data_IF_916639683184
#
_entry.id   IF_916639683184
#
_cell.length_a   1.000
_cell.length_b   1.000
_cell.length_c   1.000
_cell.angle_alpha   90.00
_cell.angle_beta   90.00
_cell.angle_gamma   90.00
#
_symmetry.space_group_name_H-M   'P 1'
#
loop_
_entity.id
_entity.type
_entity.pdbx_description
1 polymer ?
#
# COMPACT_ATOMS: atom_id res chain seq x y z
N UNK A 1 -34.72 31.70 25.96
CA UNK A 1 -34.84 31.15 24.71
C UNK A 1 -33.14 31.44 24.58
N UNK A 2 -32.33 32.00 25.29
CA UNK A 2 -30.91 32.00 24.96
C UNK A 2 -29.88 32.49 25.99
N UNK A 3 -29.02 31.41 26.54
CA UNK A 3 -27.71 31.83 27.39
C UNK A 3 -26.78 31.95 26.66
N UNK A 4 -25.97 33.18 27.00
CA UNK A 4 -25.00 33.61 26.47
C UNK A 4 -23.56 33.03 27.73
N UNK A 5 -22.79 31.98 27.53
CA UNK A 5 -21.64 31.77 28.01
C UNK A 5 -20.40 31.59 27.51
N UNK A 6 -19.45 31.60 28.72
CA UNK A 6 -18.23 31.61 28.08
C UNK A 6 -17.40 30.20 27.63
N UNK A 7 -16.80 30.47 26.34
CA UNK A 7 -16.19 29.11 25.77
C UNK A 7 -14.80 28.99 25.98
N UNK A 8 -14.96 28.04 27.28
CA UNK A 8 -13.36 27.51 27.71
C UNK A 8 -12.59 26.95 26.90
N UNK A 9 -13.12 26.45 25.39
CA UNK A 9 -12.16 25.68 24.76
C UNK A 9 -11.86 26.73 23.58
N UNK A 10 -12.32 28.21 23.65
CA UNK A 10 -11.96 28.75 22.59
C UNK A 10 -11.85 30.80 23.24
N UNK A 11 -10.71 30.64 23.69
CA UNK A 11 -9.96 31.94 24.52
C UNK A 11 -11.02 32.92 25.11
N UNK A 12 -12.19 31.77 25.65
CA UNK A 12 -13.53 32.07 26.62
C UNK A 12 -14.17 33.63 25.93
N UNK A 13 -14.38 33.03 24.51
CA UNK A 13 -15.10 33.74 23.74
C UNK A 13 -16.69 33.59 24.33
N UNK A 14 -17.46 34.41 24.14
CA UNK A 14 -18.92 34.47 24.34
C UNK A 14 -19.75 33.65 23.26
N UNK A 15 -20.43 32.29 23.58
CA UNK A 15 -21.20 31.56 22.69
C UNK A 15 -22.51 31.92 23.27
N UNK A 16 -23.70 31.62 22.08
CA UNK A 16 -24.90 32.32 22.54
C UNK A 16 -25.25 30.83 22.20
N UNK A 17 -26.14 29.83 23.07
CA UNK A 17 -26.58 29.09 23.21
C UNK A 17 -28.39 28.95 22.81
N UNK A 18 -28.99 28.24 22.46
CA UNK A 18 -30.47 28.51 22.30
C UNK A 18 -30.89 27.39 22.92
N UNK A 19 -31.93 27.80 23.64
CA UNK A 19 -32.33 26.91 25.04
C UNK A 19 -33.72 26.29 24.07
N UNK A 20 -34.35 25.46 24.35
CA UNK A 20 -35.96 24.99 24.22
C UNK A 20 -36.69 25.38 25.47
N UNK A 21 -37.70 25.97 25.21
CA UNK A 21 -38.52 26.76 26.25
C UNK A 21 -39.38 26.06 26.66
N UNK A 22 -39.72 24.60 26.16
CA UNK A 22 -40.38 23.46 26.83
C UNK A 22 -39.86 22.40 27.52
N UNK A 23 -38.86 22.76 27.55
CA UNK A 23 -38.21 21.96 28.81
C UNK A 23 -37.15 22.88 29.60
N UNK A 24 -36.98 21.79 31.06
CA UNK A 24 -36.35 22.93 32.03
C UNK A 24 -35.06 22.77 31.57
N UNK A 25 -34.08 23.72 32.48
CA UNK A 25 -32.69 24.02 32.27
C UNK A 25 -31.82 22.73 31.89
N UNK A 26 -31.98 22.13 33.14
CA UNK A 26 -31.29 20.34 33.38
C UNK A 26 -31.90 19.51 31.70
N UNK A 27 -32.72 19.43 31.15
CA UNK A 27 -33.51 18.89 30.33
C UNK A 27 -32.69 19.45 28.91
N UNK A 28 -32.50 20.73 28.97
CA UNK A 28 -31.37 21.40 28.03
C UNK A 28 -30.12 21.05 27.90
N UNK A 29 -29.59 21.22 28.85
CA UNK A 29 -28.38 20.25 29.32
C UNK A 29 -28.24 19.21 28.83
N UNK A 30 -29.17 18.12 29.32
CA UNK A 30 -28.96 16.73 28.72
C UNK A 30 -29.05 16.48 27.42
N UNK A 31 -29.77 17.36 26.37
CA UNK A 31 -29.74 17.53 25.38
C UNK A 31 -28.83 17.61 24.47
N UNK A 32 -27.87 18.82 25.17
CA UNK A 32 -26.76 19.17 24.16
C UNK A 32 -25.54 18.24 24.66
N UNK A 33 -25.67 17.36 25.80
CA UNK A 33 -24.33 16.29 26.18
C UNK A 33 -25.00 15.08 25.23
N UNK A 34 -26.24 14.84 25.16
CA UNK A 34 -26.63 13.80 24.10
C UNK A 34 -25.74 14.03 23.06
N UNK A 35 -25.96 15.50 22.67
CA UNK A 35 -25.41 15.59 20.90
C UNK A 35 -24.09 15.49 21.24
N UNK A 36 -23.75 16.10 21.99
CA UNK A 36 -22.06 15.90 21.96
C UNK A 36 -21.76 14.59 22.27
N UNK A 37 -21.85 13.50 22.96
CA UNK A 37 -21.36 12.49 22.79
C UNK A 37 -21.62 11.74 21.74
N UNK A 38 -22.95 12.15 21.05
CA UNK A 38 -23.19 11.11 19.66
C UNK A 38 -22.11 11.89 18.67
N UNK A 39 -22.26 12.94 18.80
CA UNK A 39 -20.77 13.91 17.83
C UNK A 39 -19.61 13.31 18.08
N UNK A 40 -19.31 13.14 19.32
CA UNK A 40 -17.80 12.73 19.55
C UNK A 40 -17.76 11.28 19.43
N UNK A 41 -18.75 10.31 19.42
CA UNK A 41 -18.15 8.81 18.82
C UNK A 41 -18.83 9.01 17.19
N UNK A 42 -19.50 10.19 16.68
CA UNK A 42 -19.12 9.54 14.88
C UNK A 42 -18.02 10.18 15.04
N UNK A 43 -17.38 11.14 15.17
CA UNK A 43 -15.86 11.74 15.23
C UNK A 43 -15.05 9.73 14.57
N UNK A 44 -15.14 9.27 16.32
CA UNK A 44 -14.07 8.47 15.89
C UNK A 44 -14.55 6.95 15.19
N UNK A 45 -15.56 7.22 14.88
CA UNK A 45 -15.86 6.07 14.04
C UNK A 45 -15.62 6.05 12.22
N UNK A 46 -15.86 7.28 12.20
CA UNK A 46 -15.79 8.20 10.97
C UNK A 46 -14.11 7.97 10.85
N UNK A 47 -13.19 8.44 11.52
CA UNK A 47 -11.47 8.48 11.14
C UNK A 47 -11.01 6.64 10.77
N UNK A 48 -11.97 5.83 11.88
CA UNK A 48 -12.02 4.67 11.32
C UNK A 48 -12.44 4.22 10.02
N UNK A 49 -13.10 4.45 10.04
CA UNK A 49 -14.24 4.29 8.42
C UNK A 49 -13.37 4.81 7.24
N UNK A 50 -12.65 6.04 7.54
CA UNK A 50 -11.83 7.07 6.09
C UNK A 50 -10.43 6.09 6.34
N UNK A 51 -10.00 5.67 7.43
CA UNK A 51 -8.83 4.78 7.36
C UNK A 51 -9.14 3.34 6.53
N UNK A 52 -10.09 2.58 6.74
CA UNK A 52 -10.35 1.34 5.90
C UNK A 52 -11.06 1.94 4.46
N UNK A 53 -11.26 2.97 4.14
CA UNK A 53 -11.71 3.75 2.61
C UNK A 53 -10.26 4.24 2.29
N UNK A 54 -9.38 4.09 3.18
CA UNK A 54 -7.68 5.05 2.29
C UNK A 54 -6.72 3.50 1.88
N UNK A 55 -7.15 2.13 3.07
CA UNK A 55 -6.24 0.91 2.25
C UNK A 55 -7.08 0.50 1.45
N UNK A 56 -8.57 0.48 1.41
CA UNK A 56 -9.26 -0.19 0.23
C UNK A 56 -8.74 0.60 -1.43
N UNK A 57 -8.85 2.15 -1.04
CA UNK A 57 -8.19 2.85 -2.24
C UNK A 57 -7.18 2.86 -2.55
N UNK A 58 -6.22 2.24 -2.00
CA UNK A 58 -4.59 1.92 -2.13
C UNK A 58 -4.57 0.64 -2.54
N UNK A 59 -5.35 0.21 -2.33
CA UNK A 59 -5.09 -1.46 -3.09
C UNK A 59 -5.89 -1.41 -4.26
N UNK A 60 -7.03 -0.83 -4.77
CA UNK A 60 -7.23 -0.74 -6.07
C UNK A 60 -6.68 0.27 -6.64
N UNK A 61 -5.54 1.07 -6.24
CA UNK A 61 -5.05 1.58 -7.24
C UNK A 61 -3.97 0.74 -7.08
N UNK A 62 -3.32 0.52 -6.80
CA UNK A 62 -2.35 -1.08 -6.96
C UNK A 62 -3.01 -2.19 -7.90
N UNK A 63 -4.30 -2.61 -7.77
CA UNK A 63 -4.47 -3.42 -9.08
C UNK A 63 -4.57 -3.00 -10.47
N UNK A 64 -5.11 -1.28 -10.72
CA UNK A 64 -5.03 -0.28 -11.65
C UNK A 64 -3.50 -0.42 -12.01
N UNK A 65 -2.70 -0.45 -11.82
CA UNK A 65 -1.18 -0.04 -11.87
C UNK A 65 -0.58 -1.77 -12.64
N UNK A 66 -1.50 -3.26 -11.47
CA UNK A 66 -1.07 -4.06 -12.25
C UNK A 66 -1.39 -4.45 -13.11
N UNK A 67 -2.77 -3.51 -13.80
CA UNK A 67 -3.76 -3.90 -14.82
C UNK A 67 -2.93 -3.59 -15.95
N UNK A 68 -2.72 -1.85 -15.90
CA UNK A 68 -1.70 -1.02 -16.95
C UNK A 68 -0.99 -1.53 -16.89
N UNK A 69 -0.18 -2.72 -16.61
CA UNK A 69 1.51 -3.33 -17.23
C UNK A 69 1.20 -4.67 -17.32
N UNK A 70 -0.05 -5.41 -17.43
CA UNK A 70 -0.21 -6.47 -17.92
C UNK A 70 0.09 -7.08 -18.81
N UNK A 71 0.85 -7.73 -19.52
CA UNK A 71 1.67 -7.92 -20.76
C UNK A 71 0.51 -9.22 -21.13
N UNK A 72 0.01 -10.51 -20.69
CA UNK A 72 -0.34 -11.00 -21.19
C UNK A 72 -2.08 -11.62 -20.88
N UNK A 73 -2.71 -12.99 -21.45
CA UNK A 73 -3.89 -13.59 -20.67
C UNK A 73 -3.19 -13.74 -18.91
N UNK A 74 -1.98 -15.19 -18.98
CA UNK A 74 -2.02 -15.41 -17.38
C UNK A 74 -1.90 -14.24 -16.92
N UNK A 75 -1.02 -12.95 -16.67
CA UNK A 75 -0.99 -12.29 -15.57
C UNK A 75 -2.66 -11.08 -15.35
N UNK A 76 -3.39 -11.12 -16.64
CA UNK A 76 -4.56 -11.11 -16.49
C UNK A 76 -5.48 -11.72 -15.48
N UNK A 77 -5.03 -13.39 -15.86
CA UNK A 77 -6.13 -14.09 -15.21
C UNK A 77 -5.45 -14.23 -13.83
N UNK A 78 -4.10 -13.80 -13.31
CA UNK A 78 -4.18 -13.61 -11.96
C UNK A 78 -4.32 -12.35 -11.35
N UNK A 79 -4.72 -11.55 -11.72
CA UNK A 79 -5.45 -10.27 -11.34
C UNK A 79 -6.76 -10.40 -11.71
N UNK A 80 -7.49 -11.06 -12.37
CA UNK A 80 -9.01 -11.47 -11.89
C UNK A 80 -9.48 -12.26 -10.82
N UNK A 81 -8.05 -13.35 -10.66
CA UNK A 81 -8.28 -14.32 -9.69
C UNK A 81 -8.09 -13.62 -8.41
N UNK A 82 -6.97 -12.45 -8.17
CA UNK A 82 -7.14 -11.98 -6.68
C UNK A 82 -8.46 -11.08 -6.77
N UNK A 83 -9.17 -10.21 -7.61
CA UNK A 83 -10.05 -9.70 -7.30
C UNK A 83 -11.44 -10.34 -7.02
N UNK A 84 -11.35 -11.94 -7.26
CA UNK A 84 -12.56 -11.91 -7.13
C UNK A 84 -12.44 -12.94 -5.59
N UNK A 85 -10.85 -13.17 -5.37
CA UNK A 85 -10.78 -13.71 -3.91
C UNK A 85 -10.90 -12.66 -3.01
N UNK A 86 -10.37 -11.40 -3.17
CA UNK A 86 -10.87 -9.75 -2.54
C UNK A 86 -12.30 -9.62 -2.50
N UNK A 87 -13.50 -10.31 -3.24
CA UNK A 87 -14.60 -10.13 -3.05
C UNK A 87 -15.51 -9.17 -4.12
N UNK A 88 -14.33 -8.33 -5.10
CA UNK A 88 -14.77 -7.36 -5.98
C UNK A 88 -15.22 -8.15 -7.27
N UNK A 89 -15.31 -9.79 -7.83
CA UNK A 89 -15.15 -10.18 -8.83
C UNK A 89 -16.36 -11.20 -8.46
N UNK A 90 -17.36 -11.33 -7.62
CA UNK A 90 -18.06 -12.40 -7.50
C UNK A 90 -18.83 -13.33 -8.22
N UNK A 91 -19.33 -12.59 -9.12
CA UNK A 91 -19.98 -12.89 -10.39
C UNK A 91 -19.23 -13.67 -11.81
N UNK A 92 -17.76 -13.53 -11.35
CA UNK A 92 -16.77 -14.02 -12.64
C UNK A 92 -16.81 -15.56 -12.15
N UNK A 93 -17.83 -16.40 -13.11
CA UNK A 93 -17.85 -18.19 -13.35
C UNK A 93 -16.87 -18.52 -13.02
N UNK A 94 -16.80 -19.27 -12.38
CA UNK A 94 -15.74 -20.14 -11.76
C UNK A 94 -14.87 -21.32 -12.93
N UNK A 95 -14.23 -21.07 -13.78
CA UNK A 95 -13.31 -22.26 -14.71
C UNK A 95 -12.74 -22.68 -14.06
N UNK A 96 -13.12 -23.66 -12.64
CA UNK A 96 -12.05 -24.45 -11.92
C UNK A 96 -12.01 -25.81 -12.57
N UNK A 97 -10.84 -25.87 -13.75
CA UNK A 97 -10.41 -27.47 -13.84
C UNK A 97 -9.12 -26.89 -12.47
N UNK A 98 -9.77 -28.17 -11.90
CA UNK A 98 -8.64 -28.28 -10.76
C UNK A 98 -6.98 -28.12 -10.97
N UNK A 99 -6.87 -27.40 -12.07
CA UNK A 99 -4.98 -27.07 -12.05
C UNK A 99 -4.98 -26.94 -10.75
N UNK A 100 -3.39 -27.16 -10.11
CA UNK A 100 -2.48 -26.22 -9.13
C UNK A 100 -2.25 -24.84 -9.51
N UNK A 101 -2.17 -24.72 -8.13
CA UNK A 101 -2.04 -23.38 -8.31
C UNK A 101 0.04 -22.91 -9.12
N UNK A 102 -0.17 -22.77 -10.20
CA UNK A 102 1.17 -22.62 -10.52
C UNK A 102 1.26 -21.55 -9.84
N UNK A 103 3.03 -21.18 -9.44
CA UNK A 103 3.39 -20.44 -9.17
C UNK A 103 3.47 -18.70 -10.09
N UNK A 104 3.15 -17.92 -9.26
CA UNK A 104 2.60 -16.54 -10.17
C UNK A 104 4.02 -16.18 -10.82
N UNK A 105 3.95 -15.23 -12.27
CA UNK A 105 4.79 -14.38 -12.91
C UNK A 105 5.55 -13.55 -12.05
N UNK A 106 7.12 -13.80 -12.33
CA UNK A 106 7.79 -12.69 -11.36
C UNK A 106 8.79 -12.11 -12.66
N UNK A 107 9.30 -10.49 -12.86
CA UNK A 107 10.77 -10.60 -13.52
C UNK A 107 12.02 -10.59 -12.62
N UNK A 108 12.99 -11.57 -13.53
CA UNK A 108 14.32 -11.32 -13.04
C UNK A 108 15.13 -10.27 -13.40
N UNK A 109 15.86 -9.57 -12.46
CA UNK A 109 17.04 -8.65 -12.53
C UNK A 109 18.28 -9.56 -12.15
N UNK A 110 19.75 -8.92 -12.89
CA UNK A 110 20.69 -9.23 -12.42
C UNK A 110 21.73 -7.93 -12.30
N UNK A 111 22.13 -6.97 -10.92
CA UNK A 111 23.03 -6.26 -10.76
C UNK A 111 24.20 -6.41 -10.97
N UNK A 112 24.42 -5.37 -11.73
CA UNK A 112 26.49 -5.47 -12.06
C UNK A 112 27.02 -6.32 -10.90
N UNK A 113 27.07 -6.08 -9.70
CA UNK A 113 27.86 -6.54 -8.23
C UNK A 113 27.11 -8.22 -8.82
N UNK A 114 26.41 -8.76 -9.31
CA UNK A 114 25.94 -10.40 -9.29
C UNK A 114 24.73 -10.44 -8.56
N UNK A 115 24.13 -9.68 -7.82
CA UNK A 115 22.92 -9.96 -7.08
C UNK A 115 21.83 -10.12 -7.71
N UNK A 116 20.86 -11.26 -7.69
CA UNK A 116 19.74 -11.63 -8.26
C UNK A 116 18.79 -10.94 -7.51
N UNK A 117 17.66 -9.89 -8.32
CA UNK A 117 16.57 -8.96 -7.93
C UNK A 117 15.79 -9.27 -8.56
N UNK A 118 14.59 -9.73 -7.93
CA UNK A 118 13.26 -10.33 -8.31
C UNK A 118 12.14 -9.18 -7.56
N UNK A 119 11.53 -9.31 -9.14
CA UNK A 119 10.47 -7.94 -9.32
C UNK A 119 9.12 -8.57 -9.71
N UNK A 120 7.85 -8.46 -8.72
CA UNK A 120 6.38 -8.65 -8.71
C UNK A 120 6.05 -7.82 -9.69
N UNK A 121 5.07 -8.61 -10.55
CA UNK A 121 3.79 -7.90 -11.79
C UNK A 121 3.06 -7.71 -11.51
N UNK A 122 2.43 -7.86 -9.77
CA UNK A 122 1.02 -7.86 -9.37
C UNK A 122 0.96 -8.21 -7.60
N UNK A 123 0.07 -7.81 -6.97
CA UNK A 123 0.01 -8.33 -5.41
C UNK A 123 0.17 -9.12 -4.91
N UNK A 124 -0.16 -10.23 -6.29
CA UNK A 124 0.05 -12.02 -5.76
C UNK A 124 1.68 -12.37 -5.73
N UNK A 125 1.93 -11.61 -6.88
CA UNK A 125 3.36 -11.84 -6.90
C UNK A 125 4.44 -11.20 -6.33
N UNK A 126 3.90 -9.92 -6.09
CA UNK A 126 4.26 -9.20 -4.51
C UNK A 126 4.85 -10.12 -3.28
N UNK A 127 3.28 -10.68 -3.08
CA UNK A 127 3.54 -11.25 -1.64
C UNK A 127 4.90 -12.68 -2.26
N UNK A 128 4.18 -13.08 -3.13
CA UNK A 128 5.05 -14.66 -3.34
C UNK A 128 6.95 -14.25 -3.20
N UNK A 129 7.40 -13.02 -4.50
CA UNK A 129 8.76 -13.05 -4.12
C UNK A 129 8.96 -13.12 -2.48
N UNK A 130 8.00 -12.04 -1.76
CA UNK A 130 8.83 -11.67 -0.56
C UNK A 130 8.54 -12.93 0.51
N UNK A 131 7.47 -13.63 0.33
CA UNK A 131 6.85 -14.87 1.54
C UNK A 131 7.95 -15.86 1.18
N UNK A 132 8.33 -16.35 -0.42
CA UNK A 132 8.77 -17.52 -1.08
C UNK A 132 10.43 -17.46 -1.30
N UNK A 133 10.45 -16.37 -2.21
CA UNK A 133 12.09 -16.30 -2.50
C UNK A 133 13.07 -15.34 -1.85
N UNK A 134 12.52 -14.72 -0.83
CA UNK A 134 13.47 -13.63 -0.28
C UNK A 134 13.55 -14.72 1.28
N UNK A 135 14.83 -13.74 1.93
CA UNK A 135 15.40 -14.15 3.53
C UNK A 135 15.03 -13.22 4.44
N UNK A 136 15.25 -13.30 5.09
CA UNK A 136 15.17 -11.95 6.43
C UNK A 136 15.79 -11.08 6.42
N UNK A 137 16.97 -11.46 5.51
CA UNK A 137 18.24 -10.28 5.82
C UNK A 137 18.46 -9.77 4.13
N UNK A 138 17.69 -10.21 3.19
CA UNK A 138 17.59 -9.50 1.81
C UNK A 138 17.11 -8.25 2.01
N UNK A 139 17.21 -7.58 1.03
CA UNK A 139 16.58 -6.24 0.91
C UNK A 139 15.31 -6.28 0.41
N UNK A 140 14.43 -5.06 0.36
CA UNK A 140 13.28 -5.13 -0.21
C UNK A 140 13.24 -3.53 -0.71
N UNK A 141 12.37 -3.36 -1.70
CA UNK A 141 12.50 -1.91 -2.07
C UNK A 141 10.90 -1.64 -2.67
N UNK A 142 10.49 -0.40 -2.54
CA UNK A 142 9.43 0.02 -2.93
C UNK A 142 9.26 1.52 -3.43
N UNK A 143 8.51 1.90 -4.90
CA UNK A 143 8.29 3.07 -5.03
C UNK A 143 7.84 3.75 -3.95
N UNK A 144 8.00 4.81 -3.12
CA UNK A 144 7.25 6.00 -1.96
C UNK A 144 6.03 6.19 -2.73
N UNK A 145 4.99 6.46 -1.19
CA UNK A 145 3.66 6.69 -1.07
C UNK A 145 3.24 6.90 -3.04
N UNK A 146 3.24 5.55 -4.10
CA UNK A 146 2.48 5.37 -4.75
C UNK A 146 3.00 3.94 -5.44
N UNK A 147 1.77 3.17 -6.31
CA UNK A 147 1.34 2.11 -6.56
C UNK A 147 2.52 1.34 -7.46
N UNK A 148 3.24 0.84 -6.90
CA UNK A 148 4.32 -0.35 -7.73
C UNK A 148 5.04 -1.57 -7.55
N UNK A 149 5.82 -2.24 -8.09
CA UNK A 149 6.39 -3.78 -7.85
C UNK A 149 6.80 -3.79 -6.14
N UNK A 150 6.97 -4.80 -5.94
CA UNK A 150 7.58 -4.67 -4.96
C UNK A 150 8.98 -5.63 -5.51
N UNK A 151 10.26 -4.93 -4.99
CA UNK A 151 11.44 -5.94 -5.58
C UNK A 151 12.39 -5.88 -4.09
N UNK A 152 12.63 -7.07 -4.31
CA UNK A 152 13.56 -8.10 -3.66
C UNK A 152 15.27 -8.09 -4.01
N UNK A 153 16.27 -7.96 -3.61
CA UNK A 153 17.51 -8.08 -4.01
C UNK A 153 18.06 -9.46 -3.17
N UNK A 154 18.22 -10.22 -3.23
CA UNK A 154 18.34 -11.28 -2.56
C UNK A 154 20.56 -11.21 -2.34
N UNK A 155 20.62 -10.95 -1.57
CA UNK A 155 21.90 -10.62 -0.79
C UNK A 155 22.87 -12.05 0.09
N UNK A 156 21.81 -13.48 0.17
CA UNK A 156 22.82 -14.15 1.42
C UNK A 156 23.68 -13.78 2.39
N UNK A 157 23.13 -12.59 3.03
CA UNK A 157 24.30 -12.15 3.70
C UNK A 157 25.37 -11.19 3.58
N UNK A 158 25.60 -11.00 2.27
CA UNK A 158 26.47 -10.39 1.75
C UNK A 158 26.08 -8.84 2.08
N UNK A 159 27.02 -7.58 2.36
CA UNK A 159 26.71 -6.29 1.77
C UNK A 159 26.92 -5.64 -0.13
N UNK A 160 25.74 -5.67 -0.39
CA UNK A 160 25.72 -5.03 -1.90
C UNK A 160 26.44 -3.31 -1.67
N UNK A 161 26.94 -3.18 -3.14
CA UNK A 161 27.49 -1.85 -2.68
C UNK A 161 26.03 -0.71 -3.16
N UNK A 162 26.91 0.26 -2.99
CA UNK A 162 25.86 1.53 -3.64
C UNK A 162 24.85 1.60 -4.33
N UNK A 163 25.90 1.35 -6.11
CA UNK A 163 25.46 0.95 -6.91
C UNK A 163 24.02 -0.17 -7.38
N UNK A 164 24.64 -1.65 -6.53
CA UNK A 164 23.32 -1.96 -6.31
C UNK A 164 22.57 -2.10 -6.09
N UNK A 165 22.28 -1.57 -4.86
CA UNK A 165 21.03 -0.44 -4.05
C UNK A 165 20.52 -0.02 -5.12
N UNK A 166 21.36 1.40 -6.33
CA UNK A 166 20.87 2.61 -7.06
C UNK A 166 20.32 1.50 -8.14
N UNK A 167 20.84 0.10 -8.68
CA UNK A 167 19.97 -0.66 -9.85
C UNK A 167 18.80 -0.98 -8.78
N UNK A 168 18.65 -1.56 -8.14
CA UNK A 168 17.47 -2.07 -7.44
C UNK A 168 16.31 -1.48 -7.01
N UNK A 169 16.72 -0.28 -6.86
CA UNK A 169 16.07 0.97 -6.62
C UNK A 169 14.93 1.33 -7.95
N UNK A 170 16.31 1.41 -9.10
CA UNK A 170 15.95 2.02 -10.43
C UNK A 170 14.91 1.03 -10.94
N UNK A 171 15.03 -0.43 -10.55
CA UNK A 171 14.10 -1.50 -10.91
C UNK A 171 12.26 -0.96 -10.50
N UNK A 172 12.41 -0.58 -8.86
CA UNK A 172 11.35 -1.07 -8.43
C UNK A 172 10.71 0.82 -9.11
N UNK A 173 11.43 1.62 -9.50
CA UNK A 173 10.74 3.35 -10.13
C UNK A 173 10.68 2.65 -11.18
N UNK A 174 11.29 2.12 -11.90
CA UNK A 174 10.11 1.61 -13.57
C UNK A 174 9.17 0.76 -13.30
N UNK A 175 8.89 0.17 -12.72
CA UNK A 175 7.80 -1.16 -12.31
C UNK A 175 6.99 -0.32 -11.38
N UNK A 176 6.55 1.28 -11.13
CA UNK A 176 5.81 1.60 -10.47
C UNK A 176 4.83 2.56 -11.03
N UNK A 177 4.12 3.47 -10.33
CA UNK A 177 3.18 4.42 -11.22
C UNK A 177 4.02 5.86 -11.64
N UNK A 178 5.09 5.77 -11.09
CA UNK A 178 5.99 7.23 -11.33
C UNK A 178 6.11 7.18 -12.88
N UNK A 179 6.49 8.66 -13.37
CA UNK A 179 6.71 9.50 -14.67
C UNK A 179 7.86 8.48 -14.83
N UNK A 180 7.85 8.14 -16.11
CA UNK A 180 8.97 7.49 -16.97
C UNK A 180 10.26 9.10 -17.20
N UNK A 181 11.30 8.29 -16.64
CA UNK A 181 12.58 9.80 -16.49
C UNK A 181 12.68 10.67 -15.15
N UNK A 182 11.22 10.33 -14.28
CA UNK A 182 11.21 11.24 -13.25
C UNK A 182 12.54 10.96 -12.07
N UNK A 183 12.45 12.06 -11.32
CA UNK A 183 13.12 11.37 -9.88
C UNK A 183 12.24 10.75 -9.00
N UNK A 184 12.23 9.26 -8.60
CA UNK A 184 11.72 9.32 -7.76
C UNK A 184 12.21 8.89 -6.42
N UNK A 185 11.49 8.89 -5.44
CA UNK A 185 11.89 8.20 -3.85
C UNK A 185 11.42 6.76 -3.54
N UNK A 186 12.60 5.75 -3.20
CA UNK A 186 12.00 4.31 -3.41
C UNK A 186 12.61 4.38 -1.89
N UNK A 187 11.57 3.54 -0.74
CA UNK A 187 12.37 3.10 -0.25
C UNK A 187 12.56 1.44 -0.07
N UNK A 188 13.62 1.60 0.86
CA UNK A 188 14.46 0.46 0.55
C UNK A 188 14.95 0.05 2.45
N UNK A 189 14.35 -1.39 2.77
CA UNK A 189 14.61 -1.96 4.16
C UNK A 189 14.86 -3.65 4.16
N UNK A 190 15.39 -3.89 5.12
CA UNK A 190 15.39 -5.64 5.13
C UNK A 190 14.09 -5.78 5.34
N UNK A 191 13.88 -7.23 4.91
CA UNK A 191 12.80 -8.00 4.36
C UNK A 191 12.11 -8.24 5.83
N UNK A 192 13.15 -8.17 7.11
CA UNK A 192 12.41 -8.65 8.55
C UNK A 192 11.56 -7.41 9.22
N UNK A 193 11.89 -6.22 8.43
CA UNK A 193 11.73 -5.22 9.30
C UNK A 193 9.82 -4.64 8.67
N UNK A 194 9.64 -5.78 7.42
CA UNK A 194 8.27 -5.69 6.75
C UNK A 194 7.23 -6.20 7.92
N UNK A 195 6.26 -5.44 7.75
CA UNK A 195 5.09 -6.65 8.59
C UNK A 195 3.59 -6.81 7.66
N UNK A 196 2.98 -7.48 7.35
CA UNK A 196 1.24 -7.87 6.85
C UNK A 196 0.30 -8.04 8.12
N UNK A 197 -0.31 -6.88 8.13
CA UNK A 197 -1.55 -6.83 9.29
C UNK A 197 -2.20 -7.70 8.57
N UNK A 198 -3.06 -8.66 10.06
CA UNK A 198 -4.01 -9.77 9.43
C UNK A 198 -5.37 -8.84 8.94
N UNK A 199 -5.99 -9.74 8.34
CA UNK A 199 -6.49 -9.47 6.94
C UNK A 199 -6.36 -8.65 5.91
N UNK A 200 -4.66 -8.32 5.87
CA UNK A 200 -4.88 -7.27 4.51
C UNK A 200 -4.93 -8.04 3.34
N UNK A 201 -5.33 -7.08 2.34
CA UNK A 201 -4.58 -7.53 1.08
C UNK A 201 -3.69 -7.65 0.24
N UNK A 202 -3.74 -9.20 -0.67
CA UNK A 202 -2.37 -9.27 -1.04
C UNK A 202 -1.36 -8.39 -1.59
N UNK A 203 -0.35 -8.03 -1.42
CA UNK A 203 0.76 -7.00 -1.98
C UNK A 203 0.92 -5.72 -0.71
N UNK A 204 0.27 -5.56 0.66
CA UNK A 204 0.04 -5.14 1.28
C UNK A 204 1.23 -5.48 2.40
N UNK A 205 1.66 -3.86 3.33
CA UNK A 205 2.84 -4.41 3.72
C UNK A 205 2.77 -3.12 4.84
N UNK A 206 3.40 -2.77 6.18
CA UNK A 206 3.81 -1.97 6.61
C UNK A 206 5.01 -2.28 7.26
N UNK A 207 5.37 -0.93 7.38
CA UNK A 207 6.83 -0.75 8.28
C UNK A 207 6.98 0.59 8.48
N UNK A 208 8.20 0.73 9.39
CA UNK A 208 8.13 2.02 10.49
C UNK A 208 9.67 2.72 10.22
N UNK A 209 10.72 1.76 9.89
CA UNK A 209 11.73 2.07 9.79
C UNK A 209 12.56 1.75 8.06
N UNK A 210 13.12 2.57 7.27
CA UNK A 210 13.69 2.81 5.93
C UNK A 210 14.69 3.86 5.62
N UNK A 211 15.08 3.69 4.84
CA UNK A 211 16.05 4.12 4.50
C UNK A 211 15.32 4.89 2.67
N UNK A 212 15.57 5.57 2.04
CA UNK A 212 15.12 6.03 0.98
C UNK A 212 15.99 6.91 0.02
N UNK A 213 16.06 5.99 -1.35
CA UNK A 213 17.08 6.41 -2.24
C UNK A 213 16.24 7.59 -3.16
N UNK A 214 16.84 8.31 -4.11
CA UNK A 214 16.59 9.30 -5.02
C UNK A 214 16.98 8.38 -6.26
N UNK A 215 16.34 8.04 -7.26
CA UNK A 215 16.61 7.43 -8.82
C UNK A 215 15.73 7.56 -9.84
N UNK A 216 16.30 7.95 -10.80
CA UNK A 216 15.50 7.90 -12.03
C UNK A 216 14.57 6.69 -13.15
N UNK A 217 13.99 6.83 -12.83
CA UNK A 217 12.73 5.99 -13.75
C UNK A 217 13.43 5.66 -14.66
N UNK A 218 14.34 5.07 -15.48
CA UNK A 218 14.96 5.09 -16.02
C UNK A 218 15.29 3.59 -16.71
N UNK A 219 14.27 3.13 -18.23
CA UNK A 219 13.70 1.97 -18.70
C UNK A 219 14.67 1.36 -19.09
N UNK A 220 15.98 2.01 -19.96
CA UNK A 220 17.08 1.64 -20.56
C UNK A 220 17.81 0.66 -19.36
N UNK A 221 18.40 1.45 -18.28
CA UNK A 221 19.18 0.45 -17.09
C UNK A 221 18.27 -0.48 -16.87
N UNK A 222 17.15 -0.23 -16.45
CA UNK A 222 16.27 -1.48 -15.84
C UNK A 222 16.26 -2.73 -17.04
N UNK A 223 16.20 -2.07 -17.78
CA UNK A 223 16.24 -3.30 -19.33
C UNK A 223 17.39 -4.30 -19.28
N UNK A 224 18.51 -3.35 -18.88
CA UNK A 224 19.86 -4.19 -19.25
C UNK A 224 20.12 -4.50 -18.49
N UNK A 225 19.60 -4.62 -16.82
CA UNK A 225 20.08 -6.11 -16.05
C UNK A 225 18.81 -6.98 -16.15
N UNK A 226 17.70 -6.94 -16.63
CA UNK A 226 17.18 -7.75 -17.34
C UNK A 226 17.34 -9.21 -17.24
N UNK A 227 17.49 -10.29 -16.55
CA UNK A 227 17.65 -11.53 -17.14
C UNK A 227 16.85 -12.38 -18.10
N UNK A 228 16.77 -12.37 -19.21
CA UNK A 228 15.84 -13.36 -20.42
C UNK A 228 15.84 -14.79 -19.57
N UNK A 229 14.66 -15.71 -19.14
CA UNK A 229 14.27 -16.42 -19.38
C UNK A 229 14.41 -17.62 -20.74
N UNK A 230 14.91 -17.82 -20.77
CA UNK A 230 15.14 -19.11 -21.99
C UNK A 230 14.16 -20.44 -21.61
#
# INVERSE_FOLDING_TARGET
DKVLLENYNDEMKPVEIRLDTKLTPQANAQRFYKKYRKSKNAVVQLEKQLELAAQEFGYIKSVEDALSRADGEKELAQIREELRDAGYASKIKHNSSGKKKTAPSYLTFRTEGGYTVYCGKNNISNDYIRTHLASKNDWWFHVKDRPGSHVVMITDGDEPSEKDFTEAATVAAVHSSAPKGASVPVDYLKVRELKRPSGAKPGFVIYHTNWTAYVTADEASAKALEVKKN
#
